data_IF_612002559648
#
_entry.id   IF_612002559648
#
_cell.length_a   1.000
_cell.length_b   1.000
_cell.length_c   1.000
_cell.angle_alpha   90.00
_cell.angle_beta   90.00
_cell.angle_gamma   90.00
#
_symmetry.space_group_name_H-M   'P 1'
#
loop_
_entity.id
_entity.type
_entity.pdbx_description
1 polymer ?
#
# COMPACT_ATOMS: atom_id res chain seq x y z
N UNK A 1 -40.00 20.37 19.87
CA UNK A 1 -39.41 18.68 20.28
C UNK A 1 -38.32 18.24 19.21
N UNK A 2 -36.93 18.63 19.89
CA UNK A 2 -35.59 18.64 18.63
C UNK A 2 -35.61 17.01 18.35
N UNK A 3 -35.15 16.88 16.93
CA UNK A 3 -34.69 16.03 16.42
C UNK A 3 -33.41 15.61 16.92
N UNK A 4 -33.25 13.68 16.95
CA UNK A 4 -32.06 13.36 17.85
C UNK A 4 -30.94 13.72 16.84
N UNK A 5 -30.26 14.08 16.93
CA UNK A 5 -28.66 14.52 16.18
C UNK A 5 -27.76 13.15 16.35
N UNK A 6 -27.86 12.08 15.29
CA UNK A 6 -27.00 11.30 14.58
C UNK A 6 -25.53 12.17 15.17
N UNK A 7 -25.06 11.55 16.40
CA UNK A 7 -23.64 11.45 16.73
C UNK A 7 -22.73 10.43 15.45
N UNK A 8 -22.00 11.13 14.81
CA UNK A 8 -21.03 10.31 14.05
C UNK A 8 -20.04 9.83 14.84
N UNK A 9 -20.02 8.67 15.46
CA UNK A 9 -19.18 7.66 16.08
C UNK A 9 -18.04 7.84 14.70
N UNK A 10 -16.77 8.46 15.67
CA UNK A 10 -15.60 8.50 14.96
C UNK A 10 -14.89 7.33 15.03
N UNK A 11 -15.10 5.90 14.54
CA UNK A 11 -14.00 5.45 14.50
C UNK A 11 -12.68 5.18 14.08
N UNK A 12 -12.09 6.17 15.12
CA UNK A 12 -10.49 5.79 15.14
C UNK A 12 -10.12 4.39 15.57
N UNK A 13 -9.82 3.82 13.70
CA UNK A 13 -9.42 2.46 13.79
C UNK A 13 -8.23 3.61 12.42
N UNK A 14 -7.20 3.09 12.82
CA UNK A 14 -6.52 3.45 11.61
C UNK A 14 -6.43 1.90 10.85
N UNK A 15 -7.62 3.17 10.08
CA UNK A 15 -7.72 2.05 8.55
C UNK A 15 -6.18 1.25 7.96
N UNK A 16 -5.72 0.93 8.70
CA UNK A 16 -4.17 0.27 7.37
C UNK A 16 -4.45 0.07 5.70
N UNK A 17 -3.84 0.90 5.48
CA UNK A 17 -4.34 0.65 3.33
C UNK A 17 -5.75 1.67 2.83
N UNK A 18 -6.01 3.01 4.11
CA UNK A 18 -6.79 3.32 3.68
C UNK A 18 -7.44 4.00 2.46
N UNK A 19 -6.06 4.19 1.77
CA UNK A 19 -6.06 4.58 0.20
C UNK A 19 -6.43 3.68 -0.99
N UNK A 20 -5.51 2.57 -0.68
CA UNK A 20 -6.06 1.61 -1.63
C UNK A 20 -7.18 1.07 -1.70
N UNK A 21 -7.51 0.98 -0.09
CA UNK A 21 -8.75 0.13 0.22
C UNK A 21 -10.53 1.22 -0.47
N UNK A 22 -9.73 2.44 -0.38
CA UNK A 22 -10.81 3.85 -0.99
C UNK A 22 -10.62 3.42 -2.41
N UNK A 23 -9.78 3.86 -3.03
CA UNK A 23 -9.73 3.25 -4.60
C UNK A 23 -10.00 1.80 -4.95
N UNK A 24 -9.93 0.62 -4.03
CA UNK A 24 -10.62 -0.37 -5.13
C UNK A 24 -12.63 -0.19 -4.23
N UNK A 25 -13.06 0.19 -3.28
CA UNK A 25 -14.07 0.11 -3.12
C UNK A 25 -14.90 1.57 -3.89
N UNK A 26 -14.19 2.19 -4.33
CA UNK A 26 -15.12 3.29 -5.39
C UNK A 26 -14.67 2.94 -7.01
N UNK A 27 -14.16 1.73 -7.40
CA UNK A 27 -13.70 1.45 -8.52
C UNK A 27 -12.98 2.16 -9.49
N UNK A 28 -11.76 3.23 -9.07
CA UNK A 28 -10.69 3.61 -9.15
C UNK A 28 -9.99 2.52 -9.41
N UNK A 29 -9.43 1.35 -9.37
CA UNK A 29 -8.77 0.26 -9.95
C UNK A 29 -9.28 -0.31 -11.05
N UNK A 30 -9.98 0.08 -11.75
CA UNK A 30 -10.51 -0.68 -12.75
C UNK A 30 -11.88 -1.32 -12.60
N UNK A 31 -11.81 -2.58 -13.57
CA UNK A 31 -12.89 -3.73 -13.15
C UNK A 31 -12.36 -5.00 -13.07
N UNK A 32 -13.33 -5.80 -12.72
CA UNK A 32 -13.10 -7.24 -12.37
C UNK A 32 -12.70 -8.00 -13.27
N UNK A 33 -11.94 -8.80 -13.34
CA UNK A 33 -10.86 -9.45 -12.34
C UNK A 33 -9.67 -8.28 -11.76
N UNK A 34 -9.54 -7.65 -12.56
CA UNK A 34 -7.90 -7.08 -12.93
C UNK A 34 -8.13 -5.47 -11.80
N UNK A 35 -8.81 -5.27 -11.31
CA UNK A 35 -8.84 -4.47 -9.75
C UNK A 35 -8.39 -5.36 -8.63
N UNK A 36 -9.17 -6.78 -8.19
CA UNK A 36 -7.92 -7.60 -7.10
C UNK A 36 -6.97 -8.03 -7.39
N UNK A 37 -6.60 -7.89 -8.61
CA UNK A 37 -5.17 -8.29 -8.88
C UNK A 37 -4.50 -6.67 -8.18
N UNK A 38 -4.47 -6.23 -8.78
CA UNK A 38 -4.06 -4.85 -8.42
C UNK A 38 -4.39 -4.25 -6.92
N UNK A 39 -5.21 -4.88 -6.17
CA UNK A 39 -5.52 -4.53 -4.86
C UNK A 39 -4.03 -5.71 -3.95
N UNK A 40 -4.72 -6.98 -4.62
CA UNK A 40 -3.49 -7.65 -4.05
C UNK A 40 -2.06 -7.75 -4.54
N UNK A 41 -2.13 -7.29 -5.31
CA UNK A 41 -0.24 -6.77 -5.44
C UNK A 41 -0.15 -5.49 -4.58
N UNK A 42 -0.68 -4.46 -4.38
CA UNK A 42 -0.58 -3.21 -3.55
C UNK A 42 -0.46 -3.74 -2.09
N UNK A 43 -1.47 -4.49 -1.58
CA UNK A 43 -1.23 -4.93 -0.04
C UNK A 43 -0.16 -5.81 0.07
N UNK A 44 0.45 -6.63 -0.96
CA UNK A 44 1.55 -7.72 -1.26
C UNK A 44 2.82 -6.67 -0.62
N UNK A 45 3.13 -5.82 -1.41
CA UNK A 45 3.99 -4.46 -1.48
C UNK A 45 4.34 -3.97 0.00
N UNK A 46 2.84 -3.69 0.47
CA UNK A 46 2.99 -2.78 1.58
C UNK A 46 3.29 -3.60 2.56
N UNK A 47 2.84 -5.03 2.58
CA UNK A 47 3.17 -5.79 3.28
C UNK A 47 5.11 -6.42 3.42
N UNK A 48 5.57 -6.48 2.37
CA UNK A 48 7.07 -5.95 2.02
C UNK A 48 7.87 -5.01 2.80
N UNK A 49 6.97 -4.08 2.69
CA UNK A 49 7.45 -2.79 2.80
C UNK A 49 7.51 -2.27 4.28
N UNK A 50 6.54 -3.41 5.05
CA UNK A 50 6.56 -3.31 6.65
C UNK A 50 7.16 -3.94 7.28
N UNK A 51 7.31 -4.93 6.79
CA UNK A 51 8.05 -6.37 7.16
C UNK A 51 9.82 -6.26 7.13
N UNK A 52 10.02 -5.63 6.05
CA UNK A 52 11.42 -5.08 5.61
C UNK A 52 12.19 -4.20 6.85
N UNK A 53 11.17 -3.69 7.93
CA UNK A 53 11.66 -2.91 9.06
C UNK A 53 12.51 -1.70 8.08
N UNK A 54 12.15 -1.38 7.09
CA UNK A 54 13.02 0.33 6.90
C UNK A 54 12.17 1.46 7.47
N UNK A 55 11.09 1.02 8.61
CA UNK A 55 10.81 2.10 9.38
C UNK A 55 11.86 1.96 10.67
N UNK A 56 12.05 2.97 11.28
CA UNK A 56 13.07 2.90 12.89
C UNK A 56 12.01 2.48 13.52
N UNK A 57 12.10 1.98 14.30
CA UNK A 57 10.79 1.31 15.34
C UNK A 57 10.22 2.53 16.26
N UNK A 58 8.91 3.21 15.69
CA UNK A 58 7.92 3.66 16.77
C UNK A 58 6.86 2.98 17.29
N UNK A 59 7.27 2.54 18.47
CA UNK A 59 6.71 1.53 19.59
C UNK A 59 5.17 1.96 19.68
N UNK A 60 4.61 0.78 18.91
CA UNK A 60 3.44 0.36 20.09
C UNK A 60 3.49 -0.79 20.32
N UNK A 61 3.61 -1.67 21.76
CA UNK A 61 3.31 -2.84 22.02
C UNK A 61 2.42 -3.68 21.12
N UNK A 62 2.88 -5.04 20.28
CA UNK A 62 2.82 -5.68 20.64
C UNK A 62 2.54 -7.09 21.35
N UNK A 63 2.74 -6.59 22.05
CA UNK A 63 2.87 -7.72 23.47
C UNK A 63 1.42 -8.22 23.24
N UNK A 64 0.83 -8.30 22.42
CA UNK A 64 -0.48 -9.63 22.11
C UNK A 64 -0.48 -10.25 21.08
N UNK A 65 0.62 -10.28 20.49
CA UNK A 65 1.16 -11.33 19.76
C UNK A 65 1.72 -12.62 20.25
N UNK A 66 1.74 -12.37 22.45
CA UNK A 66 1.78 -13.37 22.48
C UNK A 66 1.04 -14.46 22.56
N UNK A 67 0.30 -14.85 21.39
CA UNK A 67 -0.83 -16.15 21.02
C UNK A 67 -0.46 -17.17 19.93
N UNK A 68 1.00 -17.17 19.64
CA UNK A 68 1.02 -18.02 18.89
C UNK A 68 2.07 -18.61 19.82
N UNK A 69 1.35 -19.68 20.46
CA UNK A 69 2.55 -20.66 21.36
C UNK A 69 2.65 -21.65 20.18
N UNK A 70 4.13 -21.75 20.51
CA UNK A 70 4.77 -22.66 20.80
C UNK A 70 6.28 -23.05 20.74
N UNK A 71 7.44 -22.79 21.83
CA UNK A 71 8.38 -22.18 21.89
C UNK A 71 9.61 -24.09 21.11
N UNK A 72 10.02 -23.29 20.12
CA UNK A 72 11.47 -23.68 19.72
C UNK A 72 12.55 -22.96 18.67
N UNK A 73 13.84 -22.57 19.27
CA UNK A 73 14.53 -22.28 18.66
C UNK A 73 14.67 -20.66 18.03
N UNK A 74 14.77 -19.42 18.30
CA UNK A 74 15.77 -18.51 17.45
C UNK A 74 15.64 -19.01 15.88
N UNK A 75 14.98 -19.35 15.48
CA UNK A 75 15.97 -19.57 14.05
C UNK A 75 16.28 -18.34 13.32
N UNK A 76 17.08 -18.60 12.68
CA UNK A 76 17.94 -17.79 11.15
C UNK A 76 16.77 -17.15 10.09
N UNK A 77 15.34 -18.17 10.63
CA UNK A 77 14.63 -17.33 9.68
C UNK A 77 13.78 -16.11 9.83
N UNK A 78 14.13 -15.62 10.97
CA UNK A 78 13.61 -14.05 11.35
C UNK A 78 14.49 -12.77 10.65
N UNK A 79 16.25 -13.04 10.21
CA UNK A 79 16.73 -12.59 9.45
C UNK A 79 16.43 -12.64 8.10
N UNK A 80 16.34 -14.15 7.85
CA UNK A 80 16.00 -14.20 6.46
C UNK A 80 14.95 -13.82 6.14
N UNK A 81 13.84 -13.99 6.69
CA UNK A 81 12.54 -13.20 6.30
C UNK A 81 12.44 -11.58 5.95
N UNK A 82 12.85 -11.00 6.29
CA UNK A 82 13.24 -9.48 6.51
C UNK A 82 13.93 -9.06 5.91
N UNK A 83 15.27 -10.17 5.62
CA UNK A 83 15.84 -9.70 4.54
C UNK A 83 15.64 -10.04 3.06
N UNK A 84 14.62 -10.81 2.89
CA UNK A 84 13.78 -11.42 1.64
C UNK A 84 12.81 -10.58 1.49
N UNK A 85 12.24 -10.04 2.52
CA UNK A 85 11.09 -9.13 2.12
C UNK A 85 11.56 -7.98 1.61
N UNK A 86 12.99 -7.46 2.67
CA UNK A 86 13.43 -5.91 1.85
C UNK A 86 14.10 -6.19 0.32
N UNK A 87 14.52 -7.32 -0.06
CA UNK A 87 14.91 -7.50 -1.39
C UNK A 87 13.81 -7.48 -2.55
N UNK A 88 12.76 -8.31 -1.86
CA UNK A 88 11.39 -8.33 -2.63
C UNK A 88 10.82 -7.18 -2.83
N UNK A 89 10.95 -5.87 -1.59
CA UNK A 89 10.18 -4.58 -2.04
C UNK A 89 11.04 -3.56 -2.95
N UNK A 90 12.82 -4.15 -2.55
CA UNK A 90 13.96 -3.37 -3.64
C UNK A 90 13.57 -3.54 -4.83
N UNK A 91 13.31 -4.90 -5.50
CA UNK A 91 13.07 -5.55 -6.57
C UNK A 91 12.32 -4.92 -7.15
N UNK A 92 11.23 -5.47 -6.29
CA UNK A 92 9.70 -4.60 -6.97
C UNK A 92 9.56 -3.25 -7.14
N UNK A 93 10.15 -2.04 -6.00
CA UNK A 93 10.19 -0.64 -6.70
C UNK A 93 11.65 -0.79 -7.99
N UNK A 94 12.49 -1.68 -8.41
CA UNK A 94 13.07 -1.89 -9.17
C UNK A 94 12.30 -2.22 -10.63
N UNK A 95 11.60 -2.85 -10.20
CA UNK A 95 10.57 -3.49 -11.85
C UNK A 95 9.89 -2.35 -11.85
N UNK A 96 9.06 -1.65 -11.65
CA UNK A 96 7.99 -0.42 -11.53
C UNK A 96 8.69 0.32 -12.29
N UNK A 97 10.24 0.64 -11.96
CA UNK A 97 11.13 1.45 -12.64
C UNK A 97 10.46 2.92 -12.31
N UNK A 98 10.40 3.65 -13.80
CA UNK A 98 10.07 5.31 -13.40
C UNK A 98 8.53 5.55 -12.94
N UNK A 99 7.90 4.65 -12.53
CA UNK A 99 6.55 4.78 -12.01
C UNK A 99 6.72 4.96 -9.90
N UNK A 100 8.43 4.58 -9.48
CA UNK A 100 9.02 4.09 -8.91
C UNK A 100 8.11 5.04 -7.62
N UNK A 101 8.30 6.41 -7.79
CA UNK A 101 7.01 7.18 -7.05
C UNK A 101 6.16 7.35 -6.92
N UNK A 102 5.15 6.82 -7.81
CA UNK A 102 3.66 6.56 -7.45
C UNK A 102 3.78 5.29 -6.28
N UNK A 103 4.83 4.72 -6.06
CA UNK A 103 4.64 3.54 -4.74
C UNK A 103 4.98 4.47 -3.96
N UNK A 104 5.97 5.08 -3.92
CA UNK A 104 6.13 5.44 -2.50
C UNK A 104 4.63 6.77 -1.65
N UNK A 105 4.41 7.65 -3.18
CA UNK A 105 3.98 8.45 -2.62
C UNK A 105 1.78 7.67 -2.24
N UNK A 106 2.02 6.94 -2.84
CA UNK A 106 0.22 5.98 -2.84
C UNK A 106 0.47 5.00 -1.77
N UNK A 107 1.80 4.66 -1.88
CA UNK A 107 1.28 3.19 -1.49
C UNK A 107 2.41 3.16 0.08
N UNK A 108 3.52 3.35 0.22
CA UNK A 108 4.13 3.82 1.45
C UNK A 108 3.73 4.84 2.06
N UNK A 109 3.51 6.19 1.50
CA UNK A 109 3.52 7.56 2.59
C UNK A 109 1.60 7.42 2.22
N UNK A 110 0.58 6.73 2.03
CA UNK A 110 -0.75 6.60 1.86
C UNK A 110 -1.36 8.33 1.59
N UNK A 111 -0.71 8.71 0.55
CA UNK A 111 -1.29 9.85 0.18
C UNK A 111 -2.62 10.01 -0.77
N UNK A 112 -3.36 10.91 -1.03
CA UNK A 112 -4.35 11.32 -1.64
C UNK A 112 -3.80 11.86 -2.62
N UNK A 113 -4.29 11.13 -4.21
CA UNK A 113 -3.79 11.70 -5.29
C UNK A 113 -3.90 13.36 -5.39
N UNK A 114 -4.81 14.01 -4.84
CA UNK A 114 -4.94 15.86 -5.04
C UNK A 114 -3.43 16.26 -3.89
N UNK A 115 -3.04 15.37 -2.61
CA UNK A 115 -2.34 15.50 -1.87
C UNK A 115 -0.64 15.85 -3.09
N UNK A 116 -0.88 14.37 -3.56
CA UNK A 116 0.34 14.29 -4.84
C UNK A 116 0.74 15.46 -5.50
N UNK A 117 -0.64 16.34 -6.47
CA UNK A 117 -0.60 16.82 -7.31
C UNK A 117 -0.59 18.38 -6.69
N UNK A 118 -0.81 18.65 -5.62
CA UNK A 118 -0.63 19.79 -4.69
C UNK A 118 1.18 19.68 -3.74
N UNK A 119 1.71 18.84 -4.33
CA UNK A 119 3.20 18.83 -4.04
C UNK A 119 3.92 19.29 -5.11
N UNK A 120 3.07 18.59 -6.65
CA UNK A 120 4.32 18.48 -7.54
C UNK A 120 3.26 19.94 -8.36
N UNK A 121 4.21 21.45 -8.35
CA UNK A 121 3.34 22.19 -8.91
C UNK A 121 3.57 22.25 -10.21
N UNK A 122 4.41 21.22 -11.47
CA UNK A 122 4.25 20.92 -12.40
C UNK A 122 3.15 20.16 -12.86
N UNK A 123 1.93 19.50 -11.85
CA UNK A 123 0.83 19.26 -12.64
C UNK A 123 -0.24 20.04 -12.01
N UNK A 124 -0.67 20.66 -13.36
CA UNK A 124 -2.24 21.63 -12.91
C UNK A 124 -3.34 21.16 -11.85
N UNK A 125 -3.49 22.18 -11.12
CA UNK A 125 -4.27 21.05 -10.06
C UNK A 125 -5.94 21.41 -10.56
N UNK A 126 -5.87 22.10 -11.53
CA UNK A 126 -7.69 22.26 -11.99
C UNK A 126 -7.85 21.63 -12.89
N UNK A 127 -6.70 20.86 -13.41
CA UNK A 127 -6.98 20.28 -14.80
C UNK A 127 -7.38 18.90 -13.95
N UNK A 128 -9.02 18.38 -14.72
CA UNK A 128 -9.21 17.00 -14.97
C UNK A 128 -8.05 15.68 -15.76
N UNK A 129 -8.06 16.47 -16.45
CA UNK A 129 -6.83 15.41 -17.65
C UNK A 129 -5.48 14.97 -16.43
N UNK A 130 -4.96 15.94 -15.81
CA UNK A 130 -3.85 15.76 -14.86
C UNK A 130 -4.35 14.87 -13.72
N UNK A 131 -5.21 14.72 -13.06
CA UNK A 131 -5.87 14.01 -12.09
C UNK A 131 -6.28 12.19 -13.26
N UNK A 132 -6.44 12.51 -14.20
CA UNK A 132 -6.98 10.76 -14.71
C UNK A 132 -5.55 10.22 -15.29
N UNK A 133 -4.92 11.37 -15.29
CA UNK A 133 -3.06 10.95 -15.96
C UNK A 133 -2.59 10.69 -14.95
N UNK A 134 -2.37 11.08 -13.55
CA UNK A 134 -1.86 10.28 -12.45
C UNK A 134 -3.11 9.21 -12.06
N UNK A 135 -3.99 8.95 -12.01
CA UNK A 135 -5.16 7.64 -11.82
C UNK A 135 -4.65 6.29 -13.00
N UNK A 136 -4.30 7.08 -14.26
CA UNK A 136 -3.75 6.09 -14.93
C UNK A 136 -2.40 5.42 -14.59
N UNK A 137 -1.34 6.41 -14.50
CA UNK A 137 -0.23 6.31 -13.93
C UNK A 137 -0.03 5.27 -12.71
N UNK A 138 -0.62 5.37 -11.96
CA UNK A 138 -1.12 4.36 -10.81
C UNK A 138 -1.46 3.15 -10.85
N UNK A 139 -2.53 3.26 -11.86
CA UNK A 139 -3.20 2.01 -12.80
C UNK A 139 -2.24 0.97 -13.39
N UNK A 140 -0.94 1.34 -13.74
CA UNK A 140 -0.12 0.65 -14.78
C UNK A 140 0.85 0.96 -13.57
N UNK A 141 1.66 1.23 -12.46
CA UNK A 141 2.14 0.73 -11.80
C UNK A 141 1.39 -0.32 -10.94
N UNK A 142 0.37 -0.58 -10.57
CA UNK A 142 -0.37 -2.18 -10.00
C UNK A 142 -0.24 -3.06 -10.93
N UNK A 143 -0.23 -3.06 -12.31
CA UNK A 143 -0.61 -3.83 -13.65
C UNK A 143 1.08 -4.50 -13.23
N UNK A 144 2.02 -3.55 -13.06
CA UNK A 144 3.80 -4.11 -13.18
C UNK A 144 3.93 -4.78 -11.59
N UNK A 145 2.91 -4.26 -10.48
CA UNK A 145 3.44 -4.96 -9.62
C UNK A 145 2.85 -6.39 -9.57
N UNK A 146 1.69 -6.77 -10.05
CA UNK A 146 0.97 -7.94 -10.41
C UNK A 146 1.70 -8.62 -10.95
N UNK A 147 1.94 -8.04 -12.31
CA UNK A 147 3.04 -8.87 -12.60
C UNK A 147 4.22 -9.75 -12.06
N UNK A 148 4.90 -8.43 -11.57
CA UNK A 148 5.97 -8.76 -10.35
C UNK A 148 6.10 -10.19 -9.88
N UNK A 149 4.39 -9.94 -8.88
CA UNK A 149 4.05 -11.17 -7.94
C UNK A 149 4.08 -11.99 -8.25
N UNK A 150 2.93 -12.12 -9.70
CA UNK A 150 3.10 -13.04 -9.92
C UNK A 150 4.03 -13.65 -10.72
N UNK A 151 5.24 -13.43 -11.12
CA UNK A 151 6.38 -14.03 -11.10
C UNK A 151 7.40 -14.56 -10.38
N UNK A 152 7.40 -14.31 -9.10
CA UNK A 152 7.62 -14.15 -7.82
C UNK A 152 7.50 -15.63 -7.54
N UNK A 153 6.08 -16.10 -7.58
CA UNK A 153 5.14 -17.16 -7.17
C UNK A 153 5.47 -18.09 -8.32
N UNK A 154 5.85 -18.00 -9.10
CA UNK A 154 6.14 -18.92 -10.22
C UNK A 154 7.66 -20.10 -9.93
N UNK A 155 8.36 -19.24 -8.85
CA UNK A 155 9.80 -19.34 -9.14
C UNK A 155 10.06 -20.25 -7.51
#
# INVERSE_FOLDING_TARGET
MAKPEKKRTKTDGKEECGVLVKMFRSGKLGRYPLCLDRFRAGVRLMQDYRFSSFVPKITSSYDETAFIRSGRHGSEEWCGGRQAAAQRYLDALKYVGKYGVYVLHFLRDEENVRSFIFKHPVLNEASVTTYRAVYKALCETLDLLAEFYAKEDEK
#
